data_IF_126946356025
#
_entry.id   IF_126946356025
#
_cell.length_a   1.000
_cell.length_b   1.000
_cell.length_c   1.000
_cell.angle_alpha   90.00
_cell.angle_beta   90.00
_cell.angle_gamma   90.00
#
_symmetry.space_group_name_H-M   'P 1'
#
loop_
_entity.id
_entity.type
_entity.pdbx_description
1 polymer ?
#
# COMPACT_ATOMS: atom_id res chain seq x y z
N UNK A 1 -10.32 8.61 19.37
CA UNK A 1 -9.17 8.16 19.47
C UNK A 1 -8.82 10.07 18.79
N UNK A 2 -7.74 9.83 20.02
CA UNK A 2 -6.83 11.33 19.63
C UNK A 2 -6.24 11.97 18.52
N UNK A 3 -6.19 13.17 17.81
CA UNK A 3 -5.18 12.97 16.91
C UNK A 3 -3.82 14.03 17.45
N UNK A 4 -2.90 13.26 16.94
CA UNK A 4 -1.38 13.43 16.87
C UNK A 4 -0.86 14.19 16.22
N UNK A 5 0.26 14.79 16.69
CA UNK A 5 1.07 15.79 15.56
C UNK A 5 2.43 15.36 15.20
N UNK A 6 2.49 15.24 14.05
CA UNK A 6 4.12 14.95 13.52
C UNK A 6 4.35 15.77 12.77
N UNK A 7 5.68 16.24 13.54
CA UNK A 7 6.56 17.33 12.93
C UNK A 7 7.53 17.01 11.69
N UNK A 8 7.49 17.30 10.75
CA UNK A 8 8.23 16.83 9.59
C UNK A 8 9.09 18.23 9.43
N UNK A 9 10.40 18.42 8.89
CA UNK A 9 10.71 19.60 7.65
C UNK A 9 11.10 18.71 6.07
N UNK A 10 10.43 20.35 5.78
CA UNK A 10 10.12 20.08 4.23
C UNK A 10 10.13 21.19 3.37
N UNK A 11 10.65 20.98 2.35
CA UNK A 11 10.91 21.88 1.53
C UNK A 11 10.13 23.31 1.27
N UNK A 12 10.52 24.36 1.32
CA UNK A 12 9.45 25.49 1.42
C UNK A 12 8.42 25.22 -0.37
N UNK A 13 9.24 25.36 -1.17
CA UNK A 13 8.48 25.47 -2.65
C UNK A 13 7.62 24.12 -2.56
N UNK A 14 7.75 22.95 -2.13
CA UNK A 14 6.91 21.74 -1.69
C UNK A 14 5.87 22.25 -1.12
N UNK A 15 5.82 22.41 -0.08
CA UNK A 15 4.79 22.97 0.88
C UNK A 15 4.09 23.84 0.35
N UNK A 16 4.18 25.09 -0.49
CA UNK A 16 3.82 26.07 -1.56
C UNK A 16 3.22 25.35 -2.16
N UNK A 17 3.79 24.22 -3.09
CA UNK A 17 2.95 23.65 -4.25
C UNK A 17 1.50 23.15 -3.53
N UNK A 18 1.86 22.12 -2.83
CA UNK A 18 1.03 21.34 -1.86
C UNK A 18 -0.28 22.06 -1.24
N UNK A 19 -0.05 23.06 -0.75
CA UNK A 19 -0.95 24.16 -0.21
C UNK A 19 -1.70 24.55 -1.12
N UNK A 20 -1.16 25.32 -2.46
CA UNK A 20 -2.17 25.38 -3.77
C UNK A 20 -2.65 24.50 -3.92
N UNK A 21 -2.23 23.30 -4.38
CA UNK A 21 -2.97 22.15 -4.65
C UNK A 21 -4.34 21.80 -3.96
N UNK A 22 -3.88 21.80 -2.36
CA UNK A 22 -5.00 21.60 -1.98
C UNK A 22 -6.66 22.40 -1.74
N UNK A 23 -5.87 24.12 -2.17
CA UNK A 23 -7.24 25.37 -2.08
C UNK A 23 -7.56 25.00 -3.35
N UNK A 24 -7.11 24.91 -4.73
CA UNK A 24 -8.03 24.60 -5.68
C UNK A 24 -8.77 23.48 -5.71
N UNK A 25 -8.59 22.63 -4.87
CA UNK A 25 -9.45 21.36 -4.78
C UNK A 25 -10.36 21.07 -3.86
N UNK A 26 -10.31 22.42 -2.89
CA UNK A 26 -11.15 22.34 -1.32
C UNK A 26 -10.69 21.68 -0.61
N UNK A 27 -9.83 21.09 -0.96
CA UNK A 27 -9.16 19.85 0.10
C UNK A 27 -8.47 20.15 1.36
N UNK A 28 -8.80 19.82 2.89
CA UNK A 28 -7.74 20.38 3.63
C UNK A 28 -6.68 19.60 4.25
N UNK A 29 -5.24 20.82 3.88
CA UNK A 29 -4.07 20.00 4.23
C UNK A 29 -3.77 19.00 5.14
N UNK A 30 -4.52 18.77 6.06
CA UNK A 30 -4.24 17.45 7.18
C UNK A 30 -4.74 16.67 6.77
N UNK A 31 -5.92 16.55 6.27
CA UNK A 31 -6.44 14.94 5.43
C UNK A 31 -5.82 14.77 4.05
N UNK A 32 -5.56 15.67 3.18
CA UNK A 32 -4.32 15.14 2.21
C UNK A 32 -3.03 14.74 2.68
N UNK A 33 -2.21 14.91 4.14
CA UNK A 33 -1.59 14.48 4.41
C UNK A 33 -1.28 13.00 5.18
N UNK A 34 -2.54 12.94 5.26
CA UNK A 34 -2.62 11.98 6.23
C UNK A 34 -3.20 10.68 5.16
N UNK A 35 -3.97 10.99 3.88
CA UNK A 35 -4.26 9.88 2.97
C UNK A 35 -2.64 9.86 1.71
N UNK A 36 -2.31 10.88 2.04
CA UNK A 36 -0.56 10.41 1.42
C UNK A 36 0.30 9.91 1.75
N UNK A 37 -0.04 9.26 3.24
CA UNK A 37 0.91 8.98 4.21
C UNK A 37 0.28 7.36 4.52
N UNK A 38 -1.34 7.37 3.82
CA UNK A 38 -1.70 5.82 4.16
C UNK A 38 -1.84 5.44 2.80
N UNK A 39 -1.58 5.96 1.72
CA UNK A 39 -1.27 5.31 0.42
C UNK A 39 0.32 4.89 0.26
N UNK A 40 1.16 5.61 0.70
CA UNK A 40 2.31 5.35 0.88
C UNK A 40 2.60 4.08 1.80
N UNK A 41 2.35 3.89 2.84
CA UNK A 41 2.24 2.85 3.70
C UNK A 41 1.88 1.75 2.96
N UNK A 42 1.06 1.58 2.71
CA UNK A 42 0.45 0.77 2.17
C UNK A 42 1.22 0.00 0.97
N UNK A 43 1.35 0.99 0.14
CA UNK A 43 2.27 0.97 -1.07
C UNK A 43 3.94 -0.49 -0.83
N UNK A 44 3.66 0.22 0.61
CA UNK A 44 5.62 -0.39 1.18
C UNK A 44 4.96 -1.83 1.82
N UNK A 45 3.98 -2.12 2.30
CA UNK A 45 3.13 -3.48 2.94
C UNK A 45 3.00 -4.23 1.39
N UNK A 46 3.01 -3.89 0.59
CA UNK A 46 2.55 -4.14 -0.88
C UNK A 46 3.72 -5.24 -1.36
N UNK A 47 4.82 -4.12 -1.39
CA UNK A 47 6.14 -4.88 -1.58
C UNK A 47 7.12 -5.83 -0.65
N UNK A 48 6.44 -5.49 0.15
CA UNK A 48 7.09 -6.09 1.23
C UNK A 48 6.29 -7.52 1.23
N UNK A 49 5.34 -7.86 1.11
CA UNK A 49 4.00 -9.10 0.94
C UNK A 49 5.10 -9.65 -0.25
N UNK A 50 5.41 -9.12 -1.21
CA UNK A 50 5.61 -9.89 -2.58
C UNK A 50 7.03 -10.52 -2.43
N UNK A 51 7.55 -10.11 -1.35
CA UNK A 51 9.26 -10.13 -0.99
C UNK A 51 8.28 -11.99 -0.74
N UNK A 52 7.38 -11.54 0.59
CA UNK A 52 7.57 -12.93 0.98
C UNK A 52 6.90 -13.73 0.49
N UNK A 53 5.61 -13.45 -0.76
CA UNK A 53 4.87 -14.87 -1.63
C UNK A 53 6.19 -15.35 -2.26
N UNK A 54 7.16 -14.56 -3.21
CA UNK A 54 8.48 -15.26 -3.78
C UNK A 54 8.91 -16.04 -2.86
N UNK A 55 9.16 -16.44 -1.63
CA UNK A 55 9.78 -17.20 -0.78
C UNK A 55 9.14 -18.16 -0.60
N UNK A 56 7.53 -17.47 -0.58
CA UNK A 56 6.72 -19.01 -0.28
C UNK A 56 7.36 -20.25 -1.02
N UNK A 57 6.95 -21.72 -0.18
CA UNK A 57 7.10 -22.80 -0.60
C UNK A 57 6.15 -23.05 -2.11
N UNK A 58 6.41 -23.70 -2.96
CA UNK A 58 6.00 -23.88 -4.23
C UNK A 58 5.35 -25.44 -3.95
N UNK A 59 4.36 -25.84 -4.59
CA UNK A 59 4.14 -27.27 -4.55
C UNK A 59 3.80 -27.53 -5.83
N UNK A 60 4.54 -28.99 -6.69
CA UNK A 60 3.82 -29.19 -7.83
C UNK A 60 2.28 -29.39 -8.27
N UNK A 61 2.50 -29.36 -9.27
CA UNK A 61 0.78 -28.45 -10.41
C UNK A 61 0.18 -30.07 -10.20
N UNK A 62 0.52 -31.61 -10.40
CA UNK A 62 0.58 -32.73 -10.24
C UNK A 62 -0.29 -33.21 -8.83
N UNK A 63 0.07 -32.54 -7.50
CA UNK A 63 -0.25 -32.74 -6.37
C UNK A 63 -1.88 -31.44 -6.38
N UNK A 64 -0.95 -30.83 -6.65
CA UNK A 64 -2.68 -29.64 -6.78
C UNK A 64 -4.01 -30.58 -7.58
N UNK A 65 -3.49 -30.82 -8.53
CA UNK A 65 -4.56 -31.66 -9.76
C UNK A 65 -5.33 -32.85 -8.88
N UNK A 66 -4.47 -33.66 -8.45
CA UNK A 66 -4.74 -34.27 -7.38
C UNK A 66 -5.72 -34.60 -6.61
N UNK A 67 -5.18 -33.19 -5.66
CA UNK A 67 -6.58 -32.90 -4.63
C UNK A 67 -7.50 -32.36 -4.84
N UNK A 68 -7.74 -31.70 -6.51
CA UNK A 68 -9.06 -31.28 -6.98
C UNK A 68 -9.66 -32.49 -7.32
N UNK A 69 -8.69 -33.21 -7.70
CA UNK A 69 -9.73 -34.94 -8.49
C UNK A 69 -9.78 -34.42 -9.81
N UNK A 70 -9.24 -33.80 -10.72
CA UNK A 70 -8.86 -33.41 -12.04
C UNK A 70 -7.84 -34.26 -12.64
N UNK A 71 -7.39 -35.33 -11.88
CA UNK A 71 -6.61 -36.11 -12.84
C UNK A 71 -7.46 -37.30 -13.73
N UNK A 72 -8.95 -37.36 -13.71
CA UNK A 72 -9.19 -38.08 -14.72
C UNK A 72 -9.31 -39.30 -13.92
N UNK A 73 -8.68 -39.86 -13.10
CA UNK A 73 -8.83 -41.42 -12.21
C UNK A 73 -10.57 -41.21 -11.63
N UNK A 74 -11.05 -42.40 -12.02
CA UNK A 74 -12.83 -42.15 -11.23
C UNK A 74 -12.57 -42.19 -9.72
#
# INVERSE_FOLDING_TARGET
MGKVQINVRVDEALKRAVVQFCRSRGLVLSHFVQEALLDRLEEFEDIDDLKRIRHEPTRPLADVIRELQLDGTP
#
